data_IF_987140717597
#
_entry.id   IF_987140717597
#
_cell.length_a   1.000
_cell.length_b   1.000
_cell.length_c   1.000
_cell.angle_alpha   90.00
_cell.angle_beta   90.00
_cell.angle_gamma   90.00
#
_symmetry.space_group_name_H-M   'P 1'
#
loop_
_entity.id
_entity.type
_entity.pdbx_description
1 polymer ?
#
# COMPACT_ATOMS: atom_id res chain seq x y z
N UNK A 1 -11.00 -12.02 2.62
CA UNK A 1 -11.62 -12.65 3.92
C UNK A 1 -11.05 -12.12 5.05
N UNK A 2 -12.12 -11.61 6.04
CA UNK A 2 -12.03 -11.40 7.45
C UNK A 2 -11.18 -12.44 8.20
N UNK A 3 -10.87 -12.41 9.54
CA UNK A 3 -10.19 -13.10 10.77
C UNK A 3 -11.45 -13.60 11.25
N UNK A 4 -12.35 -12.73 11.46
CA UNK A 4 -14.13 -13.29 11.94
C UNK A 4 -14.58 -14.38 10.56
N UNK A 5 -14.26 -14.27 9.71
CA UNK A 5 -14.82 -15.37 8.85
C UNK A 5 -14.31 -16.67 8.89
N UNK A 6 -13.06 -16.51 8.65
CA UNK A 6 -12.00 -17.98 9.30
C UNK A 6 -12.50 -18.55 10.39
N UNK A 7 -12.92 -17.91 10.93
CA UNK A 7 -13.54 -18.66 12.80
C UNK A 7 -15.12 -18.97 12.60
N UNK A 8 -15.51 -18.59 11.25
CA UNK A 8 -17.11 -19.10 11.05
C UNK A 8 -18.29 -18.13 11.54
N UNK A 9 -17.22 -17.19 12.74
CA UNK A 9 -18.34 -15.83 13.11
C UNK A 9 -18.74 -14.69 12.23
N UNK A 10 -19.94 -14.71 11.94
CA UNK A 10 -20.28 -14.10 11.32
C UNK A 10 -20.20 -12.56 12.39
N UNK A 11 -19.58 -11.50 12.02
CA UNK A 11 -19.69 -9.98 12.42
C UNK A 11 -21.31 -9.48 12.39
N UNK A 12 -22.07 -9.83 13.53
CA UNK A 12 -23.16 -9.08 13.14
C UNK A 12 -23.05 -7.25 13.68
N UNK A 13 -22.56 -6.92 12.62
CA UNK A 13 -22.49 -5.49 12.42
C UNK A 13 -23.91 -5.26 11.11
N UNK A 14 -24.69 -4.59 12.47
CA UNK A 14 -26.20 -4.26 11.79
C UNK A 14 -25.66 -2.27 11.21
N UNK A 15 -24.83 -1.91 11.15
CA UNK A 15 -24.53 -0.68 11.37
C UNK A 15 -24.28 -0.20 9.82
N UNK A 16 -25.21 0.74 9.36
CA UNK A 16 -24.83 1.12 7.61
C UNK A 16 -23.86 2.29 7.80
N UNK A 17 -23.69 2.15 6.36
CA UNK A 17 -22.22 3.15 6.15
C UNK A 17 -22.77 4.79 6.23
N UNK A 18 -23.85 5.12 6.03
CA UNK A 18 -23.72 6.55 6.83
C UNK A 18 -23.99 6.87 8.29
N UNK A 19 -24.36 5.83 8.88
CA UNK A 19 -24.32 5.95 10.67
C UNK A 19 -22.73 5.47 10.86
N UNK A 20 -21.91 4.99 10.32
CA UNK A 20 -20.32 4.65 10.47
C UNK A 20 -19.69 5.45 10.81
N UNK A 21 -18.50 5.61 11.86
CA UNK A 21 -18.41 7.01 12.48
C UNK A 21 -16.83 6.80 12.37
N UNK A 22 -15.66 7.56 11.91
CA UNK A 22 -14.71 7.43 12.32
C UNK A 22 -13.73 7.08 13.48
N UNK A 23 -13.28 5.89 13.70
CA UNK A 23 -12.48 5.83 15.06
C UNK A 23 -11.44 6.43 15.09
N UNK A 24 -11.10 6.17 16.76
CA UNK A 24 -9.55 6.74 17.00
C UNK A 24 -8.44 6.69 16.16
N UNK A 25 -8.35 6.16 15.66
CA UNK A 25 -6.90 5.75 14.14
C UNK A 25 -7.43 6.87 13.04
N UNK A 26 -8.79 6.82 13.07
CA UNK A 26 -9.05 8.04 11.78
C UNK A 26 -8.55 9.26 12.03
N UNK A 27 -9.25 9.36 13.59
CA UNK A 27 -9.32 11.09 14.25
C UNK A 27 -7.74 11.63 14.32
N UNK A 28 -6.65 10.52 15.12
CA UNK A 28 -5.66 10.33 15.21
C UNK A 28 -4.87 10.84 13.73
N UNK A 29 -4.89 10.03 12.68
CA UNK A 29 -3.97 10.14 11.83
C UNK A 29 -4.70 12.22 11.05
N UNK A 30 -5.78 11.86 11.34
CA UNK A 30 -6.46 13.63 11.02
C UNK A 30 -5.74 14.43 11.39
N UNK A 31 -5.45 14.41 12.88
CA UNK A 31 -4.69 15.36 13.91
C UNK A 31 -3.59 15.34 13.13
N UNK A 32 -2.67 14.45 13.24
CA UNK A 32 -1.23 14.24 12.94
C UNK A 32 -1.00 14.51 11.37
N UNK A 33 -1.91 14.57 10.22
CA UNK A 33 -1.71 15.55 9.11
C UNK A 33 -2.11 16.65 9.10
N UNK A 34 -3.00 17.59 10.23
CA UNK A 34 -3.06 18.95 10.43
C UNK A 34 -2.04 19.69 11.09
N UNK A 35 -1.41 18.65 12.27
CA UNK A 35 0.07 18.96 12.71
C UNK A 35 1.48 18.76 11.52
N UNK A 36 1.19 18.56 10.22
CA UNK A 36 2.11 18.07 9.52
C UNK A 36 2.96 17.35 9.52
N UNK A 37 3.12 16.27 10.55
CA UNK A 37 3.70 14.96 11.23
C UNK A 37 3.01 14.04 9.93
N UNK A 38 1.89 13.64 9.18
CA UNK A 38 1.68 12.58 8.51
C UNK A 38 1.92 13.43 6.90
N UNK A 39 2.32 13.69 5.99
CA UNK A 39 2.47 14.39 4.66
C UNK A 39 1.04 14.26 3.80
N UNK A 40 0.69 12.31 3.91
CA UNK A 40 -0.15 11.84 3.18
C UNK A 40 -0.55 10.57 3.40
N UNK A 41 -1.91 10.26 3.19
CA UNK A 41 -2.61 8.91 3.64
C UNK A 41 -2.98 8.32 2.20
N UNK A 42 -2.65 7.09 2.41
CA UNK A 42 -3.21 6.34 0.76
C UNK A 42 -4.20 5.27 1.46
N UNK A 43 -5.58 5.10 1.35
CA UNK A 43 -6.31 4.95 1.70
C UNK A 43 -7.21 3.95 0.55
N UNK A 44 -7.12 2.25 1.04
CA UNK A 44 -7.93 1.22 -0.15
C UNK A 44 -9.28 0.95 0.22
N UNK A 45 -9.26 1.72 1.43
CA UNK A 45 -10.86 1.71 1.96
C UNK A 45 -12.19 2.14 0.98
N UNK A 46 -13.10 2.00 0.51
CA UNK A 46 -14.35 2.71 0.17
C UNK A 46 -15.32 2.97 0.90
N UNK A 47 -14.93 3.42 2.52
CA UNK A 47 -16.06 3.63 3.19
C UNK A 47 -16.33 5.38 4.00
N UNK A 48 -15.13 5.60 3.40
CA UNK A 48 -15.14 7.52 3.30
C UNK A 48 -14.53 7.86 5.05
N UNK A 49 -14.28 7.16 5.71
CA UNK A 49 -13.84 7.19 6.81
C UNK A 49 -12.86 8.50 7.11
N UNK A 50 -11.99 8.14 6.40
CA UNK A 50 -11.02 9.32 5.96
C UNK A 50 -11.36 10.60 5.59
N UNK A 51 -12.32 10.72 4.56
CA UNK A 51 -13.14 12.07 4.32
C UNK A 51 -13.66 12.51 5.23
N UNK A 52 -14.48 11.56 6.18
CA UNK A 52 -15.35 12.04 7.05
C UNK A 52 -14.74 12.32 8.39
N UNK A 53 -13.06 12.11 8.59
CA UNK A 53 -12.66 12.80 9.79
C UNK A 53 -12.09 13.95 9.94
N UNK A 54 -12.18 14.48 8.44
CA UNK A 54 -12.02 16.09 8.05
C UNK A 54 -10.56 15.60 7.55
N UNK A 55 -9.63 14.58 7.18
CA UNK A 55 -8.54 14.80 6.40
C UNK A 55 -8.80 15.78 4.83
N UNK A 56 -8.17 17.07 4.83
CA UNK A 56 -7.95 17.48 3.28
C UNK A 56 -7.41 16.75 2.10
N UNK A 57 -8.66 16.88 1.13
CA UNK A 57 -7.97 15.80 -0.22
C UNK A 57 -7.05 16.26 -0.33
N UNK A 58 -6.16 16.99 -0.32
CA UNK A 58 -4.24 17.31 -1.03
C UNK A 58 -3.84 16.27 -0.19
N UNK A 59 -4.15 15.52 1.24
CA UNK A 59 -3.35 14.68 1.65
C UNK A 59 -3.75 13.13 1.69
N UNK A 60 -4.95 13.12 1.01
CA UNK A 60 -5.72 11.66 1.23
C UNK A 60 -5.50 11.50 -0.61
N UNK A 61 -5.33 10.38 -0.50
CA UNK A 61 -5.63 9.35 -1.94
C UNK A 61 -6.78 7.97 -1.90
N UNK A 62 -7.59 7.51 -2.09
CA UNK A 62 -8.60 7.01 -2.41
C UNK A 62 -8.24 5.76 -3.64
N UNK A 63 -7.60 5.04 -3.18
CA UNK A 63 -7.06 4.23 -4.52
C UNK A 63 -8.42 3.37 -5.51
N UNK A 64 -9.06 2.88 -4.48
CA UNK A 64 -10.27 2.02 -4.73
C UNK A 64 -11.95 2.72 -4.86
N UNK A 65 -11.54 4.23 -4.37
CA UNK A 65 -12.73 4.62 -4.60
C UNK A 65 -13.20 5.01 -3.26
N UNK A 66 -14.52 5.74 -3.26
CA UNK A 66 -15.09 6.14 -2.01
C UNK A 66 -16.52 6.37 -2.36
N UNK A 67 -17.71 5.47 -1.27
CA UNK A 67 -19.11 5.59 -1.48
C UNK A 67 -19.56 6.83 -1.10
N UNK A 68 -18.95 7.55 -0.54
CA UNK A 68 -19.60 9.42 -0.40
C UNK A 68 -19.10 10.12 -1.60
N UNK A 69 -18.61 9.72 -2.82
CA UNK A 69 -18.16 11.22 -3.55
C UNK A 69 -18.84 10.34 -4.63
N UNK A 70 -18.67 11.57 -5.80
CA UNK A 70 -19.69 10.91 -7.31
C UNK A 70 -18.76 12.10 -7.81
N UNK A 71 -18.49 11.38 -9.12
CA UNK A 71 -17.46 11.86 -10.48
C UNK A 71 -18.32 11.73 -11.54
N UNK A 72 -18.14 13.35 -12.19
CA UNK A 72 -18.19 13.52 -13.20
C UNK A 72 -18.63 12.93 -14.51
N UNK A 73 -18.67 12.12 -15.46
CA UNK A 73 -18.69 11.41 -16.30
C UNK A 73 -17.37 12.19 -17.41
N UNK A 74 -17.57 13.50 -17.69
CA UNK A 74 -17.27 14.53 -18.47
C UNK A 74 -15.97 15.34 -18.08
N UNK A 75 -15.97 16.11 -17.18
CA UNK A 75 -15.01 16.87 -16.73
C UNK A 75 -14.06 16.24 -15.47
N UNK A 76 -14.65 15.18 -14.71
CA UNK A 76 -13.97 14.11 -14.25
C UNK A 76 -13.50 14.91 -12.61
N UNK A 77 -14.30 16.01 -11.82
CA UNK A 77 -14.57 16.43 -11.05
C UNK A 77 -15.44 15.78 -10.49
N UNK A 78 -14.58 15.89 -8.88
CA UNK A 78 -15.58 14.50 -7.91
C UNK A 78 -16.14 15.96 -6.80
N UNK A 79 -17.74 15.55 -6.42
CA UNK A 79 -18.10 15.94 -5.02
C UNK A 79 -18.53 15.00 -4.45
N UNK A 80 -18.40 15.19 -3.17
CA UNK A 80 -19.00 14.86 -2.08
C UNK A 80 -20.58 14.41 -1.91
N UNK A 81 -20.88 13.44 -1.44
CA UNK A 81 -22.61 13.27 -0.95
C UNK A 81 -23.05 13.05 0.29
N UNK A 82 -24.12 13.59 0.53
CA UNK A 82 -24.87 13.22 1.59
C UNK A 82 -24.78 11.80 1.95
N UNK A 83 -24.87 11.01 1.63
CA UNK A 83 -25.28 9.61 1.52
C UNK A 83 -24.33 8.81 0.90
N UNK A 84 -24.27 7.56 1.48
CA UNK A 84 -23.46 6.28 0.43
C UNK A 84 -24.13 5.74 -0.56
N UNK A 85 -23.06 5.73 -1.66
CA UNK A 85 -23.73 4.90 -3.09
C UNK A 85 -24.36 3.70 -3.00
N UNK A 86 -25.61 3.72 -3.10
CA UNK A 86 -25.98 2.53 -3.24
C UNK A 86 -25.65 1.33 -4.91
N UNK A 87 -24.69 2.18 -5.18
CA UNK A 87 -23.85 1.45 -6.74
C UNK A 87 -22.73 1.44 -6.55
N UNK A 88 -22.01 0.56 -7.36
CA UNK A 88 -20.60 0.14 -7.40
C UNK A 88 -20.20 0.03 -9.03
N UNK A 89 -18.82 0.43 -9.42
CA UNK A 89 -18.58 0.10 -10.77
C UNK A 89 -18.95 1.38 -12.00
N UNK A 90 -18.66 2.33 -11.42
CA UNK A 90 -19.14 3.60 -11.99
C UNK A 90 -20.30 4.05 -12.75
N UNK A 91 -21.03 3.39 -12.33
CA UNK A 91 -22.69 3.49 -12.79
C UNK A 91 -23.47 4.91 -12.77
N UNK A 92 -23.73 5.54 -14.10
CA UNK A 92 -24.06 6.42 -14.51
C UNK A 92 -25.73 6.74 -13.75
N UNK A 93 -25.84 7.99 -12.62
CA UNK A 93 -27.04 8.63 -12.25
C UNK A 93 -27.75 9.86 -13.34
N UNK A 94 -28.74 9.71 -12.99
CA UNK A 94 -29.59 11.09 -13.63
C UNK A 94 -29.54 12.51 -13.71
N UNK A 95 -28.03 12.39 -12.30
CA UNK A 95 -27.97 13.70 -11.27
C UNK A 95 -26.66 14.46 -12.46
N UNK A 96 -27.03 15.75 -12.78
CA UNK A 96 -26.12 16.55 -13.66
C UNK A 96 -24.69 16.76 -12.83
N UNK A 97 -23.94 17.30 -13.58
CA UNK A 97 -22.55 17.94 -12.58
C UNK A 97 -22.46 19.27 -12.04
N UNK A 98 -22.22 18.73 -10.85
CA UNK A 98 -22.33 19.89 -10.07
C UNK A 98 -21.02 21.13 -10.39
N UNK A 99 -20.42 21.61 -11.10
CA UNK A 99 -19.34 22.49 -11.57
C UNK A 99 -19.74 23.26 -11.53
N UNK A 100 -19.07 23.99 -10.42
CA UNK A 100 -19.90 25.81 -10.07
C UNK A 100 -18.16 26.84 -11.09
N UNK A 101 -17.36 25.98 -11.48
CA UNK A 101 -15.74 26.75 -12.18
C UNK A 101 -16.41 27.21 -13.36
N UNK A 102 -15.29 28.54 -13.96
CA UNK A 102 -15.84 29.63 -14.54
C UNK A 102 -16.56 28.87 -16.40
N UNK A 103 -16.29 27.33 -16.22
CA UNK A 103 -16.70 26.57 -17.40
C UNK A 103 -17.59 25.68 -16.78
N UNK A 104 -18.78 25.88 -16.48
CA UNK A 104 -19.79 24.54 -15.89
C UNK A 104 -19.87 23.39 -17.01
N UNK A 105 -19.75 22.90 -16.42
CA UNK A 105 -19.90 21.05 -17.19
C UNK A 105 -21.45 21.19 -17.41
N UNK A 106 -22.01 21.59 -18.63
CA UNK A 106 -22.97 21.04 -18.89
C UNK A 106 -23.91 19.77 -19.36
N UNK A 107 -22.79 19.57 -19.81
CA UNK A 107 -23.21 17.90 -20.34
C UNK A 107 -22.86 16.13 -19.53
N UNK A 108 -22.00 16.66 -18.15
CA UNK A 108 -22.04 15.51 -17.80
C UNK A 108 -22.70 14.86 -16.53
N UNK A 109 -23.05 13.41 -16.69
CA UNK A 109 -24.04 13.38 -15.89
C UNK A 109 -22.85 12.98 -14.04
N UNK A 110 -23.31 12.69 -13.10
CA UNK A 110 -22.36 11.89 -12.05
C UNK A 110 -22.82 10.61 -12.47
N UNK A 111 -21.58 10.13 -11.81
CA UNK A 111 -21.51 8.27 -11.62
C UNK A 111 -21.08 8.44 -10.13
N UNK A 112 -21.47 6.96 -9.28
CA UNK A 112 -20.69 6.46 -8.06
C UNK A 112 -19.24 6.44 -8.72
N UNK A 113 -18.03 6.77 -7.59
CA UNK A 113 -16.29 6.64 -7.44
C UNK A 113 -16.25 5.64 -6.26
N UNK A 114 -16.90 4.42 -6.58
CA UNK A 114 -16.43 3.34 -6.23
C UNK A 114 -16.00 2.03 -7.12
N UNK A 115 -14.94 1.91 -7.08
CA UNK A 115 -14.13 0.89 -8.35
C UNK A 115 -14.46 -0.72 -8.41
N UNK A 116 -14.72 -0.91 -9.47
CA UNK A 116 -14.85 -2.66 -9.52
C UNK A 116 -13.39 -3.12 -9.52
N UNK A 117 -13.21 -4.63 -9.80
CA UNK A 117 -11.65 -5.45 -9.99
C UNK A 117 -11.05 -4.67 -11.75
N UNK A 118 -12.32 -4.69 -12.65
CA UNK A 118 -11.88 -4.12 -13.53
C UNK A 118 -11.27 -2.42 -14.10
N UNK A 119 -11.68 -1.77 -13.23
CA UNK A 119 -11.97 -0.45 -13.32
C UNK A 119 -9.92 0.45 -13.02
N UNK A 120 -9.58 1.15 -13.83
CA UNK A 120 -8.75 2.00 -14.07
C UNK A 120 -8.30 2.36 -12.14
N UNK A 121 -7.36 2.60 -11.49
CA UNK A 121 -7.04 3.41 -10.21
C UNK A 121 -7.08 4.59 -10.73
N UNK A 122 -7.60 5.56 -9.62
CA UNK A 122 -7.46 7.25 -9.93
C UNK A 122 -6.19 7.31 -10.77
N UNK A 123 -5.82 8.13 -11.41
CA UNK A 123 -4.90 9.19 -11.98
C UNK A 123 -3.96 9.79 -11.01
N UNK A 124 -4.56 10.73 -10.38
CA UNK A 124 -4.01 11.88 -9.61
C UNK A 124 -3.73 11.20 -8.63
N UNK A 125 -4.59 10.38 -8.08
CA UNK A 125 -4.61 9.51 -6.65
C UNK A 125 -3.42 8.55 -6.86
N UNK A 126 -3.23 7.96 -7.66
CA UNK A 126 -2.33 7.02 -8.08
C UNK A 126 -0.55 7.49 -8.16
N UNK A 127 -1.08 8.59 -8.85
CA UNK A 127 0.54 9.58 -8.71
C UNK A 127 0.89 10.34 -7.54
N UNK A 128 0.01 10.52 -7.01
CA UNK A 128 0.45 11.23 -5.57
C UNK A 128 0.89 10.24 -4.69
N UNK A 129 -0.06 9.12 -4.92
CA UNK A 129 0.84 7.89 -3.78
C UNK A 129 1.79 7.48 -4.10
N UNK A 130 2.19 7.28 -5.69
CA UNK A 130 3.77 6.78 -5.70
C UNK A 130 4.73 8.25 -5.20
N UNK A 131 4.39 9.14 -5.44
CA UNK A 131 5.56 9.68 -5.32
C UNK A 131 5.77 10.16 -3.69
N UNK A 132 4.46 10.12 -3.13
CA UNK A 132 4.65 10.40 -1.70
C UNK A 132 5.05 9.13 -1.12
N UNK A 133 5.36 8.10 -1.14
CA UNK A 133 5.60 6.56 -1.24
C UNK A 133 6.91 6.45 -1.23
N UNK A 134 7.50 7.30 -2.70
CA UNK A 134 9.02 6.88 -2.47
C UNK A 134 9.94 7.91 -1.95
N UNK A 135 9.23 9.40 -1.73
CA UNK A 135 9.75 10.71 -0.91
C UNK A 135 9.85 10.35 0.22
N UNK A 136 8.86 9.28 0.88
CA UNK A 136 8.77 8.90 2.60
C UNK A 136 9.72 8.91 3.49
N UNK A 137 9.98 9.26 4.36
CA UNK A 137 11.41 8.99 4.81
C UNK A 137 10.81 7.85 6.35
N UNK A 138 9.11 7.52 6.25
CA UNK A 138 8.65 6.55 7.25
C UNK A 138 7.05 6.15 6.25
N UNK A 139 7.07 5.30 6.43
CA UNK A 139 5.92 4.53 5.83
C UNK A 139 5.15 3.70 6.76
N UNK A 140 3.92 3.99 7.43
CA UNK A 140 2.77 3.50 8.31
C UNK A 140 2.36 2.85 7.52
N UNK A 141 1.80 1.34 7.85
CA UNK A 141 0.79 0.18 7.56
C UNK A 141 0.21 -0.20 8.53
N UNK A 142 -1.75 0.07 8.52
CA UNK A 142 -2.55 0.21 9.50
C UNK A 142 -2.89 -0.96 8.62
N UNK A 143 -4.03 -2.15 9.44
CA UNK A 143 -4.76 -2.84 8.75
C UNK A 143 -5.18 -3.52 7.50
N UNK A 144 -3.54 -3.45 7.00
CA UNK A 144 -3.52 -3.79 5.48
C UNK A 144 -3.23 -5.14 5.22
N UNK A 145 -3.33 -6.53 4.75
CA UNK A 145 -2.36 -7.69 4.38
C UNK A 145 -1.11 -7.09 3.28
N UNK A 146 -1.22 -6.18 2.55
CA UNK A 146 -0.49 -5.44 1.53
C UNK A 146 -0.98 -6.53 0.46
N UNK A 147 -1.94 -7.05 0.09
CA UNK A 147 -1.80 -8.26 -0.95
C UNK A 147 -2.22 -7.78 -2.50
N UNK A 148 -3.32 -6.59 -2.31
CA UNK A 148 -3.81 -5.80 -3.71
C UNK A 148 -2.86 -5.17 -4.30
N UNK A 149 -2.32 -4.90 -5.57
CA UNK A 149 -1.28 -4.36 -6.04
C UNK A 149 -2.03 -3.68 -6.50
N UNK A 150 -1.31 -2.15 -7.33
CA UNK A 150 -0.08 -1.55 -6.48
C UNK A 150 0.23 -0.99 -5.36
N UNK A 151 -0.95 -0.66 -4.53
CA UNK A 151 -0.96 0.11 -3.52
C UNK A 151 0.03 -1.24 -2.40
N UNK A 152 -0.29 -2.01 -2.53
CA UNK A 152 0.01 -3.15 -1.44
C UNK A 152 1.87 -3.14 -1.48
N UNK A 153 1.97 -2.93 -2.71
CA UNK A 153 3.67 -2.70 -2.34
C UNK A 153 4.18 -1.17 -2.66
N UNK A 154 3.63 -0.65 -2.63
CA UNK A 154 3.83 1.69 -2.23
C UNK A 154 4.55 1.70 -0.54
N UNK A 155 4.40 1.26 0.30
CA UNK A 155 4.74 1.11 1.92
C UNK A 155 6.01 0.79 1.46
N UNK A 156 6.92 -0.03 0.69
CA UNK A 156 8.18 -0.03 0.53
C UNK A 156 9.17 0.40 -0.46
N UNK A 157 8.84 1.42 -0.79
CA UNK A 157 9.01 2.37 -1.68
C UNK A 157 9.91 3.52 -1.07
N UNK A 158 9.51 3.50 0.30
CA UNK A 158 10.41 4.32 0.82
C UNK A 158 12.10 3.78 1.24
N UNK A 159 11.95 2.09 1.27
CA UNK A 159 13.22 1.59 1.25
C UNK A 159 14.47 1.70 0.13
N UNK A 160 13.71 2.51 -0.62
CA UNK A 160 14.85 2.97 -2.24
C UNK A 160 15.54 3.88 -1.47
N UNK A 161 15.14 4.97 -0.46
CA UNK A 161 15.72 6.19 -0.40
C UNK A 161 16.41 5.41 1.30
N UNK A 162 16.46 4.74 1.81
CA UNK A 162 17.01 4.19 3.20
C UNK A 162 15.99 4.69 4.14
N UNK A 163 14.31 4.92 4.07
CA UNK A 163 13.06 5.34 4.44
C UNK A 163 12.71 4.01 5.80
N UNK A 164 12.35 4.21 6.61
CA UNK A 164 11.82 2.84 7.68
C UNK A 164 10.27 2.61 6.89
N UNK A 165 9.82 1.49 7.31
CA UNK A 165 8.60 0.83 7.20
C UNK A 165 8.15 0.52 8.36
N UNK A 166 7.24 0.61 9.29
CA UNK A 166 6.54 0.12 10.06
C UNK A 166 5.03 -0.62 9.41
N UNK A 167 4.51 -1.44 10.26
CA UNK A 167 3.27 -2.49 10.18
C UNK A 167 2.55 -2.45 10.96
N UNK A 168 0.92 -2.02 11.31
CA UNK A 168 0.14 -2.52 12.68
C UNK A 168 -0.53 -3.16 11.37
N UNK A 169 -0.16 -4.37 12.04
CA UNK A 169 -1.61 -5.57 11.35
C UNK A 169 -1.55 -6.51 12.84
N UNK A 170 -3.27 -7.32 13.06
CA UNK A 170 -3.15 -8.59 13.09
C UNK A 170 -2.55 -9.61 12.69
N UNK A 171 -2.98 -9.79 11.21
CA UNK A 171 -2.23 -11.27 10.85
C UNK A 171 -0.87 -10.64 9.86
N UNK A 172 -0.32 -11.49 9.30
CA UNK A 172 1.42 -11.67 8.48
C UNK A 172 0.70 -10.95 7.43
N UNK A 173 1.30 -9.94 7.01
CA UNK A 173 1.58 -9.45 5.89
C UNK A 173 2.63 -9.47 4.51
N UNK A 174 2.53 -9.57 3.12
CA UNK A 174 3.35 -9.48 2.38
C UNK A 174 4.40 -8.68 2.40
N UNK A 175 4.75 -8.08 3.00
CA UNK A 175 5.71 -7.60 3.31
C UNK A 175 6.43 -7.06 4.56
N UNK A 176 6.46 -8.15 5.42
CA UNK A 176 6.78 -8.54 6.78
C UNK A 176 8.64 -8.39 6.93
N UNK A 177 8.99 -9.07 5.93
CA UNK A 177 10.49 -9.70 6.04
C UNK A 177 10.87 -8.04 5.15
N UNK A 178 10.26 -7.18 5.38
CA UNK A 178 11.35 -5.61 5.11
C UNK A 178 10.39 -4.73 5.48
N UNK A 179 10.03 -5.22 6.85
CA UNK A 179 9.45 -3.71 7.42
C UNK A 179 10.70 -3.72 8.71
N UNK A 180 11.15 -2.57 9.50
CA UNK A 180 11.82 -2.25 10.04
C UNK A 180 11.26 -2.37 11.75
N UNK A 181 10.11 -2.20 11.84
CA UNK A 181 8.92 -2.62 12.99
C UNK A 181 7.95 -2.96 12.60
N UNK A 182 7.22 -4.26 13.57
CA UNK A 182 5.96 -5.12 13.46
C UNK A 182 5.23 -4.97 14.46
N UNK A 183 3.92 -4.65 14.45
CA UNK A 183 3.02 -4.29 15.50
C UNK A 183 1.87 -5.07 15.97
N UNK A 184 2.03 -6.28 16.29
CA UNK A 184 0.73 -7.30 16.35
C UNK A 184 -0.48 -6.68 17.30
N UNK A 185 -0.85 -5.45 17.29
CA UNK A 185 -2.10 -5.21 17.99
C UNK A 185 -3.02 -3.99 17.15
N UNK A 186 -4.12 -4.35 17.87
CA UNK A 186 -5.49 -3.26 17.10
C UNK A 186 -4.81 -2.16 16.99
N UNK A 187 -5.17 -1.07 15.61
CA UNK A 187 -4.90 0.12 15.72
C UNK A 187 -5.18 1.13 16.59
N UNK A 188 -6.25 1.50 16.84
CA UNK A 188 -6.90 2.22 17.63
C UNK A 188 -5.50 1.96 19.30
N UNK A 189 -5.33 0.96 19.99
CA UNK A 189 -4.94 0.87 20.93
C UNK A 189 -3.04 1.24 20.69
N UNK A 190 -2.57 1.01 19.09
CA UNK A 190 -1.09 1.59 18.84
C UNK A 190 -1.56 3.03 18.62
N UNK A 191 -2.40 3.31 18.26
CA UNK A 191 -2.19 5.23 18.18
C UNK A 191 -2.68 5.83 19.31
N UNK A 192 -3.77 5.68 20.35
CA UNK A 192 -3.79 6.02 21.65
C UNK A 192 -2.21 6.01 22.54
N UNK A 193 -1.68 5.12 22.74
CA UNK A 193 -0.11 4.79 23.19
C UNK A 193 0.76 5.82 22.52
N UNK A 194 0.22 6.14 21.38
CA UNK A 194 1.52 6.67 20.03
C UNK A 194 1.15 7.84 20.58
N UNK A 195 -0.36 8.29 21.03
CA UNK A 195 -0.49 9.91 21.17
C UNK A 195 -0.14 10.30 22.47
N UNK A 196 0.03 9.05 23.72
CA UNK A 196 0.70 9.37 24.89
C UNK A 196 1.89 10.21 25.20
N UNK A 197 2.45 9.30 24.04
CA UNK A 197 3.90 8.77 24.19
C UNK A 197 4.63 10.51 23.16
N UNK A 198 3.61 10.95 22.40
CA UNK A 198 3.82 12.10 21.56
C UNK A 198 3.16 13.73 22.81
N UNK A 199 2.45 12.92 23.58
CA UNK A 199 1.97 14.78 24.17
C UNK A 199 0.48 15.05 23.70
N UNK A 200 -0.16 14.17 22.84
CA UNK A 200 -1.18 14.87 22.24
C UNK A 200 -2.30 14.01 22.78
N UNK A 201 -3.45 14.65 22.72
CA UNK A 201 -4.79 13.91 22.47
C UNK A 201 -5.40 13.45 21.32
N UNK A 202 -6.21 12.18 21.45
CA UNK A 202 -6.63 12.28 20.27
C UNK A 202 -8.35 12.70 20.22
N UNK A 203 -8.31 13.39 19.14
CA UNK A 203 -9.39 14.13 18.96
C UNK A 203 -10.59 12.98 18.79
N UNK A 204 -11.72 13.93 19.35
CA UNK A 204 -13.13 13.09 19.21
C UNK A 204 -13.92 13.48 17.96
N UNK A 205 -14.50 12.44 17.59
CA UNK A 205 -14.96 12.87 15.88
C UNK A 205 -15.84 14.25 16.43
N UNK A 206 -16.45 14.71 15.52
CA UNK A 206 -17.45 16.01 15.47
C UNK A 206 -18.32 16.26 14.00
N UNK A 207 -19.38 15.99 14.00
CA UNK A 207 -19.95 16.06 12.77
C UNK A 207 -19.65 17.55 12.08
N UNK A 208 -19.46 18.65 13.16
CA UNK A 208 -18.67 19.88 11.84
C UNK A 208 -17.54 19.82 11.08
N UNK A 209 -16.77 18.64 11.32
CA UNK A 209 -15.74 18.53 10.83
C UNK A 209 -15.79 17.27 9.16
N UNK A 210 -17.06 16.80 9.11
CA UNK A 210 -17.73 15.73 8.59
C UNK A 210 -18.48 16.10 7.13
N UNK A 211 -17.59 16.25 6.21
CA UNK A 211 -18.15 16.59 5.11
C UNK A 211 -19.40 15.97 4.40
N UNK A 212 -19.54 15.11 4.66
CA UNK A 212 -21.41 14.45 4.48
C UNK A 212 -22.29 14.53 5.31
N UNK A 213 -21.92 15.27 6.38
CA UNK A 213 -22.69 15.62 7.56
C UNK A 213 -23.21 17.19 7.06
N UNK A 214 -21.98 18.18 6.77
CA UNK A 214 -22.34 19.57 6.72
C UNK A 214 -23.16 19.88 5.80
N UNK A 215 -23.54 18.14 4.50
CA UNK A 215 -23.75 18.88 3.09
C UNK A 215 -25.44 17.93 3.94
N UNK A 216 -25.77 17.09 4.67
CA UNK A 216 -26.58 16.64 4.91
C UNK A 216 -27.90 17.32 5.79
N UNK A 217 -26.98 18.63 6.60
CA UNK A 217 -27.85 19.64 7.41
C UNK A 217 -27.84 20.64 6.21
N UNK A 218 -27.95 20.20 5.00
CA UNK A 218 -27.99 22.04 3.76
C UNK A 218 -26.96 22.73 4.58
N UNK A 219 -25.86 22.74 5.50
CA UNK A 219 -25.00 24.32 5.66
C UNK A 219 -24.04 24.38 4.55
N UNK A 220 -23.99 23.12 3.41
CA UNK A 220 -23.14 23.71 2.67
C UNK A 220 -24.12 23.13 1.56
N UNK A 221 -23.85 23.92 0.11
CA UNK A 221 -24.37 22.84 -0.88
C UNK A 221 -23.89 22.13 -2.10
N UNK A 222 -22.65 22.33 -2.20
CA UNK A 222 -21.70 21.67 -2.60
C UNK A 222 -20.15 21.81 -1.92
N UNK A 223 -19.73 20.25 -2.10
CA UNK A 223 -18.66 20.37 -1.37
C UNK A 223 -17.66 19.61 -2.87
N UNK A 224 -16.08 20.27 -3.21
CA UNK A 224 -15.43 19.62 -4.48
C UNK A 224 -14.65 18.81 -3.66
N UNK A 225 -14.54 17.57 -4.04
CA UNK A 225 -13.32 16.42 -3.99
C UNK A 225 -12.59 16.00 -5.03
N UNK A 226 -12.42 17.19 -5.94
CA UNK A 226 -11.79 17.07 -7.35
C UNK A 226 -9.84 16.94 -6.38
N UNK A 227 -9.33 16.17 -6.61
CA UNK A 227 -7.78 15.77 -6.62
C UNK A 227 -7.17 16.55 -7.82
N UNK A 228 -5.91 17.66 -7.58
CA UNK A 228 -5.50 18.66 -8.13
C UNK A 228 -4.19 17.66 -9.00
N UNK A 229 -4.57 17.80 -10.41
CA UNK A 229 -3.40 17.16 -11.45
C UNK A 229 -1.93 18.55 -11.21
N UNK A 230 -2.10 19.73 -11.01
CA UNK A 230 -1.41 19.92 -10.94
C UNK A 230 -0.34 19.96 -9.58
N UNK A 231 -0.71 19.48 -8.89
CA UNK A 231 0.17 18.81 -7.29
C UNK A 231 0.47 17.82 -7.52
N UNK A 232 -0.77 16.84 -8.22
CA UNK A 232 0.09 15.79 -8.30
C UNK A 232 1.39 15.16 -9.45
N UNK A 233 0.88 16.64 -10.42
CA UNK A 233 2.63 16.67 -11.40
C UNK A 233 4.09 17.26 -10.75
N UNK A 234 3.21 18.27 -9.67
CA UNK A 234 4.62 18.78 -8.89
C UNK A 234 5.39 17.68 -8.40
N UNK A 235 4.58 17.07 -7.43
CA UNK A 235 4.78 15.65 -6.96
C UNK A 235 5.97 14.25 -7.29
N UNK A 236 5.42 14.39 -8.59
CA UNK A 236 5.90 13.20 -9.84
C UNK A 236 7.27 13.92 -10.02
N UNK A 237 6.98 15.06 -10.32
CA UNK A 237 8.39 15.97 -10.61
C UNK A 237 9.76 15.10 -9.50
N UNK A 238 9.27 15.73 -8.55
CA UNK A 238 10.12 15.61 -7.25
C UNK A 238 10.62 14.40 -6.95
N UNK A 239 9.57 13.33 -7.21
CA UNK A 239 9.63 11.65 -7.17
C UNK A 239 10.66 11.34 -7.98
N UNK A 240 10.20 11.64 -9.49
CA UNK A 240 11.46 11.10 -10.62
C UNK A 240 13.14 11.82 -10.08
N UNK A 241 13.08 13.25 -10.08
CA UNK A 241 14.13 13.75 -9.68
C UNK A 241 14.71 12.65 -8.52
N UNK A 242 14.12 12.71 -7.33
CA UNK A 242 14.61 11.53 -6.87
C UNK A 242 15.13 10.15 -7.02
N UNK A 243 14.36 9.10 -7.94
CA UNK A 243 14.67 8.47 -8.21
C UNK A 243 15.88 8.20 -9.43
N UNK A 244 15.90 9.47 -10.32
CA UNK A 244 17.04 9.62 -11.40
C UNK A 244 18.27 9.65 -10.34
N UNK A 245 18.38 10.47 -9.23
CA UNK A 245 19.31 10.82 -8.41
C UNK A 245 20.13 9.20 -7.62
N UNK A 246 18.87 8.53 -6.86
CA UNK A 246 19.64 6.90 -6.61
C UNK A 246 19.77 6.14 -7.68
N UNK A 247 19.38 6.01 -9.02
CA UNK A 247 19.56 5.44 -10.12
C UNK A 247 21.52 5.74 -9.84
N UNK A 248 21.81 7.03 -10.32
CA UNK A 248 22.78 7.21 -10.88
C UNK A 248 24.17 6.98 -9.58
N UNK A 249 23.75 7.37 -8.49
CA UNK A 249 24.19 6.82 -6.99
C UNK A 249 24.59 5.28 -7.03
N UNK A 250 23.44 4.43 -7.20
CA UNK A 250 24.00 2.88 -7.68
C UNK A 250 24.75 2.50 -8.73
N UNK A 251 24.88 3.34 -9.47
CA UNK A 251 25.78 2.92 -10.86
C UNK A 251 27.37 3.29 -10.36
N UNK A 252 27.43 4.38 -9.93
CA UNK A 252 28.45 5.17 -9.65
C UNK A 252 29.29 3.85 -8.26
N UNK A 253 28.44 3.72 -7.20
CA UNK A 253 28.94 2.33 -5.92
C UNK A 253 29.26 1.40 -6.50
N UNK A 254 28.46 1.07 -7.84
CA UNK A 254 28.60 -0.68 -8.58
C UNK A 254 30.34 -0.46 -9.34
N UNK A 255 30.57 0.60 -10.03
CA UNK A 255 31.69 1.63 -10.85
C UNK A 255 32.92 1.11 -9.68
N UNK A 256 32.93 1.62 -8.31
CA UNK A 256 33.61 1.76 -7.29
C UNK A 256 34.12 0.59 -6.83
N UNK A 257 33.17 -0.59 -6.55
CA UNK A 257 33.23 -1.77 -6.15
C UNK A 257 33.82 -2.81 -7.14
N UNK A 258 34.21 -1.88 -8.71
CA UNK A 258 34.79 -3.05 -9.55
C UNK A 258 35.80 -2.68 -9.78
N UNK A 259 36.11 -1.28 -8.95
CA UNK A 259 37.34 -0.55 -9.32
C UNK A 259 38.79 -1.23 -8.27
N UNK A 260 38.07 -1.39 -6.57
CA UNK A 260 38.57 -1.86 -5.59
C UNK A 260 39.74 -2.94 -6.00
N UNK A 261 40.68 -3.31 -5.94
CA UNK A 261 41.43 -4.14 -6.70
C UNK A 261 41.29 -5.61 -5.51
N UNK A 262 41.29 -6.50 -6.14
CA UNK A 262 41.22 -7.86 -4.93
C UNK A 262 42.31 -7.83 -4.09
N UNK A 263 42.71 -6.86 -3.38
CA UNK A 263 43.53 -6.57 -2.74
C UNK A 263 43.92 -7.84 -1.54
N UNK A 264 43.31 -8.59 -1.43
CA UNK A 264 42.92 -9.86 -0.78
C UNK A 264 43.69 -11.21 -1.64
N UNK A 265 44.00 -11.01 -3.04
CA UNK A 265 44.60 -11.82 -4.28
C UNK A 265 46.20 -11.94 -4.29
N UNK A 266 46.39 -11.03 -3.70
CA UNK A 266 48.06 -10.63 -3.90
C UNK A 266 48.66 -10.56 -2.45
N UNK A 267 47.89 -10.15 -1.67
CA UNK A 267 48.46 -10.78 -0.04
C UNK A 267 48.40 -12.08 0.04
N UNK A 268 47.84 -12.48 -0.60
CA UNK A 268 48.05 -14.73 -0.62
C UNK A 268 49.19 -14.80 -1.15
N UNK A 269 49.37 -14.11 -2.25
CA UNK A 269 50.41 -14.44 -3.02
C UNK A 269 51.47 -13.86 -2.80
N UNK A 270 51.95 -13.17 -1.94
CA UNK A 270 53.16 -12.25 -0.97
C UNK A 270 53.26 -13.63 -0.28
N UNK A 271 52.64 -14.20 0.92
CA UNK A 271 52.24 -15.24 2.04
C UNK A 271 53.36 -16.85 1.25
N UNK A 272 53.05 -16.78 -0.19
CA UNK A 272 53.39 -18.23 -0.33
C UNK A 272 54.91 -18.42 -1.29
N UNK A 273 55.37 -16.66 -2.01
CA UNK A 273 56.78 -16.50 -1.97
C UNK A 273 57.68 -16.38 -0.64
N UNK A 274 57.32 -15.83 0.44
CA UNK A 274 58.47 -15.85 1.26
C UNK A 274 58.56 -17.44 2.44
N UNK A 275 58.15 -18.43 1.83
CA UNK A 275 58.12 -20.45 2.41
C UNK A 275 59.76 -20.50 2.00
N UNK A 276 60.95 -20.87 3.22
CA UNK A 276 61.80 -20.96 3.47
C UNK A 276 62.18 -22.78 2.74
N UNK A 277 62.84 -23.04 1.29
CA UNK A 277 63.13 -24.13 1.00
C UNK A 277 63.77 -24.75 2.34
N UNK A 278 62.94 -26.02 2.67
CA UNK A 278 63.25 -27.18 3.44
C UNK A 278 63.95 -28.06 2.75
N UNK A 279 65.23 -28.41 2.84
CA UNK A 279 66.17 -29.78 2.08
C UNK A 279 65.21 -30.74 2.25
N UNK A 280 65.70 -31.34 1.31
CA UNK A 280 65.34 -32.88 0.94
C UNK A 280 66.06 -33.84 2.01
N UNK A 281 65.21 -34.42 3.30
CA UNK A 281 66.53 -35.88 3.45
C UNK A 281 65.36 -37.32 3.27
N UNK A 282 65.89 -37.68 2.77
CA UNK A 282 65.22 -39.15 2.15
C UNK A 282 65.16 -40.36 3.08
N UNK A 283 64.37 -40.96 3.47
CA UNK A 283 64.32 -42.75 3.76
C UNK A 283 63.23 -42.79 3.42
N UNK A 284 63.19 -44.41 2.64
CA UNK A 284 62.25 -45.45 2.36
C UNK A 284 61.93 -46.24 3.41
N UNK A 285 60.91 -46.94 3.97
CA UNK A 285 59.96 -47.75 3.81
C UNK A 285 58.44 -47.83 4.04
N UNK A 286 58.09 -48.28 3.11
CA UNK A 286 57.10 -50.14 2.83
C UNK A 286 56.37 -50.57 3.42
N UNK A 287 55.34 -50.42 3.57
CA UNK A 287 54.05 -51.69 3.52
C UNK A 287 52.80 -51.28 4.37
N UNK A 288 52.02 -51.55 3.59
CA UNK A 288 50.84 -52.23 3.34
C UNK A 288 49.59 -52.54 4.29
N UNK A 289 48.56 -52.29 4.08
CA UNK A 289 47.36 -53.15 3.62
C UNK A 289 46.17 -52.48 4.26
N UNK A 290 45.05 -52.15 3.06
CA UNK A 290 43.45 -52.61 3.19
C UNK A 290 42.66 -52.09 4.21
N UNK A 291 42.05 -51.08 3.74
CA UNK A 291 40.10 -51.81 3.55
C UNK A 291 38.96 -51.34 3.49
N UNK A 292 38.44 -50.85 2.76
CA UNK A 292 37.02 -50.58 2.70
C UNK A 292 36.32 -49.61 2.79
N UNK A 293 35.43 -49.16 1.66
CA UNK A 293 34.28 -48.42 1.58
C UNK A 293 33.61 -47.59 2.63
N UNK A 294 32.76 -46.99 2.59
CA UNK A 294 31.65 -46.89 1.56
C UNK A 294 30.84 -45.08 1.44
N UNK A 295 30.59 -45.83 0.14
CA UNK A 295 29.24 -44.51 -0.72
C UNK A 295 28.53 -43.19 0.35
N UNK A 296 28.93 -42.39 -0.07
CA UNK A 296 27.28 -41.70 -0.13
C UNK A 296 27.02 -40.23 -1.07
N UNK A 297 26.66 -40.43 -2.55
CA UNK A 297 26.76 -39.96 -3.28
C UNK A 297 25.20 -39.02 -2.79
N UNK A 298 25.40 -37.40 -3.31
CA UNK A 298 23.97 -36.55 -2.85
C UNK A 298 24.34 -35.96 -4.34
N UNK A 299 22.99 -36.25 -5.10
CA UNK A 299 22.62 -35.79 -6.34
C UNK A 299 22.33 -34.53 -5.98
N UNK A 300 22.33 -33.26 -6.82
CA UNK A 300 22.26 -32.15 -7.40
C UNK A 300 20.54 -32.71 -8.08
N UNK A 301 19.03 -32.00 -7.49
CA UNK A 301 17.90 -31.96 -8.38
C UNK A 301 17.44 -30.57 -8.66
N UNK A 302 18.33 -29.93 -10.15
CA UNK A 302 17.58 -28.92 -10.76
C UNK A 302 16.25 -29.49 -11.23
N UNK A 303 15.06 -28.82 -10.76
CA UNK A 303 13.64 -29.05 -11.56
C UNK A 303 13.76 -27.68 -12.62
N UNK A 304 13.59 -28.17 -13.16
CA UNK A 304 12.21 -27.22 -14.21
C UNK A 304 11.26 -27.79 -14.22
N UNK A 305 10.72 -26.61 -14.01
CA UNK A 305 9.07 -26.70 -14.49
C UNK A 305 8.66 -26.17 -16.37
N UNK A 306 7.94 -27.04 -16.97
CA UNK A 306 7.50 -26.99 -18.10
C UNK A 306 5.93 -27.19 -18.05
N UNK A 307 5.36 -26.18 -18.41
CA UNK A 307 4.14 -25.91 -18.93
C UNK A 307 3.01 -27.73 -19.28
N UNK A 308 1.91 -27.23 -18.65
CA UNK A 308 0.72 -28.30 -18.64
C UNK A 308 -0.39 -27.50 -18.53
N UNK A 309 -1.14 -26.86 -20.19
CA UNK A 309 -2.31 -26.36 -19.69
C UNK A 309 -3.61 -27.79 -19.52
N UNK A 310 -4.59 -27.86 -18.98
CA UNK A 310 -5.44 -28.66 -19.60
C UNK A 310 -7.36 -27.98 -18.79
N UNK A 311 -7.98 -28.07 -19.70
CA UNK A 311 -9.06 -27.59 -19.76
C UNK A 311 -9.91 -28.38 -18.61
N UNK A 312 -10.53 -27.64 -17.61
CA UNK A 312 -11.75 -28.01 -17.20
C UNK A 312 -12.97 -27.12 -16.62
N UNK A 313 -14.02 -27.52 -17.74
CA UNK A 313 -15.02 -26.44 -17.77
C UNK A 313 -16.28 -26.92 -16.22
N UNK A 314 -16.14 -25.77 -15.61
CA UNK A 314 -17.58 -25.61 -14.49
C UNK A 314 -18.52 -24.76 -15.14
N UNK A 315 -19.51 -25.34 -14.71
CA UNK A 315 -21.21 -24.57 -14.67
C UNK A 315 -21.59 -23.26 -13.65
N UNK A 316 -22.20 -22.46 -14.66
CA UNK A 316 -22.19 -21.38 -13.84
C UNK A 316 -23.35 -21.51 -13.27
N UNK A 317 -23.42 -21.28 -12.01
CA UNK A 317 -25.15 -21.39 -11.04
C UNK A 317 -25.12 -19.78 -10.78
N UNK A 318 -26.37 -19.65 -11.28
CA UNK A 318 -27.22 -18.25 -11.17
C UNK A 318 -28.08 -18.07 -9.66
N UNK A 319 -28.04 -17.07 -9.05
CA UNK A 319 -28.29 -16.65 -7.58
C UNK A 319 -30.17 -17.03 -7.88
N UNK A 320 -30.52 -17.32 -6.50
CA UNK A 320 -32.00 -17.59 -6.40
C UNK A 320 -32.33 -16.17 -6.60
N UNK A 321 -33.49 -16.19 -7.33
CA UNK A 321 -35.03 -14.99 -7.23
C UNK A 321 -35.80 -15.30 -5.78
N UNK A 322 -35.25 -14.83 -4.85
CA UNK A 322 -36.21 -14.46 -4.03
C UNK A 322 -37.70 -13.55 -4.17
N UNK A 323 -38.78 -14.44 -4.65
CA UNK A 323 -40.20 -13.58 -4.86
C UNK A 323 -40.71 -13.12 -3.65
N UNK A 324 -40.78 -12.20 -3.13
CA UNK A 324 -41.95 -11.13 -2.08
C UNK A 324 -43.53 -11.81 -2.40
N UNK A 325 -43.69 -12.31 -1.68
CA UNK A 325 -45.36 -12.38 -1.25
C UNK A 325 -45.99 -11.13 -0.59
N UNK A 326 -46.58 -10.71 -0.81
CA UNK A 326 -47.52 -9.60 -0.31
C UNK A 326 -48.62 -10.34 0.53
N UNK A 327 -48.93 -10.06 1.94
CA UNK A 327 -49.91 -9.85 2.38
C UNK A 327 -49.84 -8.49 3.24
#
# INVERSE_FOLDING_TARGET
>A
MNFTEKKGLKPNISISWDDAKPTKTHMAIAKLVTEDKVKFVISQNIDGLHLRSGIPRSNLAELHGNMFVDECSVCKNMFVRSSASSTVGRKLSDMPCKSINRRPCRKGKLRDFVLDWEDELPDEDLTLSHAHSTLSELSIVIGSTLQIIPAGNMPTYCKKSSGKLVIINLQATKHDKKADLIIRNYADQVFELLFEKLGYDVPEYSDELDPVKLLKNETIAVIDWTQSATLAKEWEKKSSKLESELRQQRKLQKLLKLKEPKKELLDEKRKEDDLPLKQEKSDVKTEVDETKNDDLKVRNEENEYKNGAEKNGHSILEPPTKVLKTD
#
